data_IF_929296841516
#
_entry.id   IF_929296841516
#
_cell.length_a   1.000
_cell.length_b   1.000
_cell.length_c   1.000
_cell.angle_alpha   90.00
_cell.angle_beta   90.00
_cell.angle_gamma   90.00
#
_symmetry.space_group_name_H-M   'P 1'
#
loop_
_entity.id
_entity.type
_entity.pdbx_description
1 polymer ?
#
# COMPACT_ATOMS: atom_id res chain seq x y z
N UNK A 1 -1.83 -15.91 -38.91
CA UNK A 1 -2.60 -14.37 -38.26
C UNK A 1 -3.90 -15.20 -39.11
N UNK A 2 -4.75 -15.11 -37.88
CA UNK A 2 -6.01 -16.12 -37.82
C UNK A 2 -7.09 -14.77 -37.07
N UNK A 3 -7.94 -14.28 -37.99
CA UNK A 3 -8.87 -13.36 -37.48
C UNK A 3 -9.99 -14.09 -37.61
N UNK A 4 -10.67 -14.00 -36.27
CA UNK A 4 -12.12 -13.99 -35.69
C UNK A 4 -12.95 -12.94 -35.59
N UNK A 5 -13.94 -12.36 -36.40
CA UNK A 5 -14.72 -11.54 -35.72
C UNK A 5 -16.19 -12.37 -35.54
N UNK A 6 -17.15 -11.06 -35.06
CA UNK A 6 -18.40 -11.60 -34.66
C UNK A 6 -18.64 -12.15 -33.11
N UNK A 7 -19.30 -11.49 -32.20
CA UNK A 7 -20.70 -11.19 -31.94
C UNK A 7 -20.99 -9.79 -31.51
N UNK A 8 -21.78 -8.95 -31.77
CA UNK A 8 -23.23 -8.12 -31.69
C UNK A 8 -23.97 -7.64 -30.47
N UNK A 9 -23.58 -6.24 -30.16
CA UNK A 9 -24.54 -5.73 -29.93
C UNK A 9 -25.40 -5.67 -28.58
N UNK A 10 -25.72 -5.07 -27.98
CA UNK A 10 -27.27 -4.53 -27.55
C UNK A 10 -27.19 -4.34 -25.80
N UNK A 11 -27.63 -3.85 -24.90
CA UNK A 11 -28.76 -3.05 -24.83
C UNK A 11 -28.11 -1.37 -24.31
N UNK A 12 -29.06 -0.70 -24.16
CA UNK A 12 -28.92 0.80 -23.90
C UNK A 12 -30.61 0.50 -22.52
N UNK A 13 -29.83 0.80 -21.41
CA UNK A 13 -31.41 1.24 -20.28
C UNK A 13 -30.88 2.05 -19.66
N UNK A 14 -31.83 3.52 -20.17
CA UNK A 14 -31.60 4.55 -18.76
C UNK A 14 -33.31 3.96 -18.09
N UNK A 15 -32.67 5.16 -16.58
CA UNK A 15 -33.81 4.57 -16.06
C UNK A 15 -33.78 5.89 -15.20
N UNK A 16 -35.09 6.65 -14.98
CA UNK A 16 -34.62 8.06 -14.68
C UNK A 16 -35.17 7.84 -12.86
N UNK A 17 -35.12 9.57 -12.40
CA UNK A 17 -35.57 10.21 -11.76
C UNK A 17 -36.72 9.42 -10.69
N UNK A 18 -36.73 9.23 -9.00
CA UNK A 18 -38.02 9.50 -8.56
C UNK A 18 -37.00 10.54 -7.27
N UNK A 19 -37.74 11.56 -7.49
CA UNK A 19 -37.37 12.85 -5.74
C UNK A 19 -38.90 11.87 -4.82
N UNK A 20 -38.01 12.29 -3.73
CA UNK A 20 -38.94 12.10 -2.61
C UNK A 20 -38.10 13.02 -1.01
N UNK A 21 -38.43 14.15 -1.21
CA UNK A 21 -38.86 15.04 0.16
C UNK A 21 -39.64 14.60 1.05
N UNK A 22 -39.16 14.24 2.07
CA UNK A 22 -40.30 14.28 3.17
C UNK A 22 -39.22 14.78 4.64
N UNK A 23 -39.59 16.31 4.50
CA UNK A 23 -39.31 16.93 5.45
C UNK A 23 -40.38 17.71 6.61
N UNK A 24 -40.36 17.28 7.53
CA UNK A 24 -41.51 17.28 8.94
C UNK A 24 -40.66 16.46 10.42
N UNK A 25 -40.68 17.18 11.16
CA UNK A 25 -40.19 16.74 12.60
C UNK A 25 -40.52 17.83 13.25
N UNK A 26 -40.89 19.37 13.16
CA UNK A 26 -41.42 20.25 14.08
C UNK A 26 -42.48 19.44 15.59
N UNK A 27 -42.27 19.31 16.50
CA UNK A 27 -43.02 18.62 17.68
C UNK A 27 -42.80 19.17 18.49
N UNK A 28 -44.04 20.48 18.52
CA UNK A 28 -44.11 21.04 20.40
C UNK A 28 -45.17 20.51 20.86
N UNK A 29 -44.81 20.14 21.76
CA UNK A 29 -45.95 19.71 22.67
C UNK A 29 -45.89 20.04 24.45
N UNK A 30 -46.26 21.40 24.44
CA UNK A 30 -46.00 20.92 25.81
C UNK A 30 -47.79 21.01 26.47
N UNK A 31 -47.37 19.79 27.77
CA UNK A 31 -48.27 19.99 28.95
C UNK A 31 -47.38 19.85 30.05
N UNK A 32 -47.43 20.41 31.31
CA UNK A 32 -47.11 20.89 32.49
C UNK A 32 -47.45 20.22 33.33
N UNK A 33 -47.10 19.10 34.20
CA UNK A 33 -46.19 19.67 35.77
C UNK A 33 -46.06 18.81 36.31
N UNK A 34 -44.75 18.38 36.53
CA UNK A 34 -43.74 18.10 37.60
C UNK A 34 -42.34 18.16 38.26
N UNK A 35 -41.99 18.65 38.80
CA UNK A 35 -40.69 19.09 39.05
C UNK A 35 -39.60 18.23 39.85
N UNK A 36 -38.73 17.80 38.93
CA UNK A 36 -37.15 17.31 39.46
C UNK A 36 -36.11 17.51 38.24
N UNK A 37 -35.92 19.08 38.86
CA UNK A 37 -34.33 19.51 37.82
C UNK A 37 -33.29 18.55 38.35
N UNK A 38 -32.79 17.74 36.98
CA UNK A 38 -31.18 17.82 36.65
C UNK A 38 -31.27 18.47 35.54
N UNK A 39 -30.81 19.78 36.11
CA UNK A 39 -30.16 20.65 35.30
C UNK A 39 -28.71 20.20 34.46
N UNK A 40 -29.12 18.90 33.34
CA UNK A 40 -28.08 18.50 32.38
C UNK A 40 -28.17 20.04 31.20
N UNK A 41 -27.67 20.76 31.54
CA UNK A 41 -26.96 22.06 30.71
C UNK A 41 -25.63 20.94 29.74
N UNK A 42 -26.80 20.75 28.64
CA UNK A 42 -25.65 20.26 27.60
C UNK A 42 -25.93 21.52 26.78
N UNK A 43 -25.07 22.77 27.26
CA UNK A 43 -24.66 23.39 26.64
C UNK A 43 -24.34 22.78 24.67
N UNK A 44 -24.45 22.77 23.74
CA UNK A 44 -24.28 22.36 22.69
C UNK A 44 -24.06 23.59 22.20
N UNK A 45 -22.57 23.75 22.60
CA UNK A 45 -21.91 24.55 22.49
C UNK A 45 -21.87 24.84 20.51
N UNK A 46 -21.93 26.00 19.88
CA UNK A 46 -22.08 26.52 18.23
C UNK A 46 -20.34 25.87 18.16
N UNK A 47 -20.82 24.26 17.44
CA UNK A 47 -19.37 23.73 17.48
C UNK A 47 -18.81 24.41 16.18
N UNK A 48 -17.38 24.77 15.95
CA UNK A 48 -17.52 25.83 14.93
C UNK A 48 -17.29 24.82 13.47
N UNK A 49 -17.60 25.47 12.27
CA UNK A 49 -17.75 24.45 11.06
C UNK A 49 -16.57 23.91 10.43
N UNK A 50 -15.32 24.67 11.00
CA UNK A 50 -13.70 23.56 11.02
C UNK A 50 -13.61 22.20 11.90
N UNK A 51 -14.46 22.64 13.00
CA UNK A 51 -14.27 21.62 14.04
C UNK A 51 -15.31 20.37 13.52
N UNK A 52 -16.68 20.91 12.83
CA UNK A 52 -17.65 20.09 12.42
C UNK A 52 -17.13 19.10 11.23
N UNK A 53 -16.30 19.89 10.02
CA UNK A 53 -15.54 19.14 9.49
C UNK A 53 -14.71 18.24 9.69
N UNK A 54 -13.77 18.43 10.39
CA UNK A 54 -12.94 17.38 10.79
C UNK A 54 -13.55 16.13 11.33
N UNK A 55 -14.42 16.36 12.31
CA UNK A 55 -15.26 15.13 12.62
C UNK A 55 -15.93 14.31 11.87
N UNK A 56 -16.79 15.32 10.31
CA UNK A 56 -17.25 14.16 9.42
C UNK A 56 -16.09 13.74 8.69
N UNK A 57 -14.78 14.30 8.45
CA UNK A 57 -13.39 13.74 7.99
C UNK A 57 -12.86 12.56 8.75
N UNK A 58 -13.03 12.13 9.54
CA UNK A 58 -12.86 11.49 10.49
C UNK A 58 -13.53 10.29 10.66
N UNK A 59 -14.86 10.56 10.72
CA UNK A 59 -15.82 9.47 10.38
C UNK A 59 -16.30 8.96 8.74
N UNK A 60 -15.46 9.71 7.50
CA UNK A 60 -15.64 9.57 6.34
C UNK A 60 -14.21 8.30 6.38
N UNK A 61 -13.08 8.41 7.32
CA UNK A 61 -12.35 7.82 7.32
C UNK A 61 -12.51 6.68 7.75
N UNK A 62 -12.88 6.32 8.52
CA UNK A 62 -13.14 5.21 9.79
C UNK A 62 -14.00 4.36 8.46
N UNK A 63 -14.95 5.15 7.30
CA UNK A 63 -16.08 4.24 6.59
C UNK A 63 -15.11 4.22 5.02
N UNK A 64 -13.79 4.26 5.47
CA UNK A 64 -12.78 3.92 4.22
C UNK A 64 -13.11 4.89 3.08
N UNK A 65 -14.39 6.09 3.26
CA UNK A 65 -14.25 6.71 2.60
C UNK A 65 -13.15 7.97 2.00
N UNK A 66 -12.11 8.00 2.03
CA UNK A 66 -11.09 9.23 1.59
C UNK A 66 -11.14 10.01 1.05
N UNK A 67 -11.99 10.10 0.20
CA UNK A 67 -12.57 11.31 -1.18
C UNK A 67 -13.37 11.83 -0.32
N UNK A 68 -14.54 11.35 -0.08
CA UNK A 68 -15.85 12.25 1.03
C UNK A 68 -15.26 12.61 2.30
N UNK A 69 -13.87 12.53 2.67
CA UNK A 69 -13.30 13.05 3.59
C UNK A 69 -12.71 14.44 3.35
N UNK A 70 -12.01 14.06 2.14
CA UNK A 70 -10.96 15.14 1.46
C UNK A 70 -12.11 16.29 1.24
N UNK A 71 -12.86 16.10 0.43
CA UNK A 71 -14.40 16.87 -0.33
C UNK A 71 -14.85 17.47 0.89
N UNK A 72 -14.96 16.98 2.16
CA UNK A 72 -15.86 17.38 3.83
C UNK A 72 -14.73 18.95 3.81
N UNK A 73 -13.29 18.50 4.01
CA UNK A 73 -12.68 19.65 4.63
C UNK A 73 -12.16 20.79 3.83
N UNK A 74 -12.63 20.47 1.88
CA UNK A 74 -12.26 21.45 0.91
C UNK A 74 -13.37 22.14 1.14
N UNK A 75 -14.68 21.75 1.46
CA UNK A 75 -15.58 22.69 1.34
C UNK A 75 -15.60 23.81 2.63
N UNK A 76 -14.87 23.68 3.47
CA UNK A 76 -15.08 24.46 4.92
C UNK A 76 -13.91 25.49 4.34
N UNK A 77 -15.04 26.67 4.28
CA UNK A 77 -14.30 28.23 4.36
C UNK A 77 -13.05 28.71 4.75
N UNK A 78 -13.17 28.76 6.37
CA UNK A 78 -12.10 28.78 7.45
C UNK A 78 -11.71 27.72 7.98
N UNK A 79 -10.83 26.65 7.20
CA UNK A 79 -10.11 25.29 7.62
C UNK A 79 -9.36 25.80 9.12
N UNK A 80 -9.94 25.03 9.91
CA UNK A 80 -8.54 25.06 11.09
C UNK A 80 -6.88 24.75 10.87
N UNK A 81 -6.29 24.59 11.45
CA UNK A 81 -4.62 24.24 11.51
C UNK A 81 -4.74 22.70 10.89
N UNK A 82 -5.59 21.70 12.03
CA UNK A 82 -6.00 20.39 11.96
C UNK A 82 -6.61 19.90 10.64
N UNK A 83 -7.95 20.47 10.34
CA UNK A 83 -8.42 20.62 8.68
C UNK A 83 -7.62 20.94 7.63
N UNK A 84 -6.49 21.60 7.56
CA UNK A 84 -5.85 21.82 6.40
C UNK A 84 -4.30 20.52 6.43
N UNK A 85 -3.99 20.10 7.77
CA UNK A 85 -2.99 19.15 8.23
C UNK A 85 -3.79 17.36 7.68
N UNK A 86 -4.79 17.40 8.41
CA UNK A 86 -5.68 16.65 7.29
C UNK A 86 -5.97 16.06 5.96
N UNK A 87 -6.11 17.62 5.93
CA UNK A 87 -6.26 17.30 3.93
C UNK A 87 -5.47 16.96 3.36
N UNK A 88 -3.73 17.79 3.73
CA UNK A 88 -2.84 17.02 3.25
C UNK A 88 -2.41 16.06 3.57
N UNK A 89 -2.40 15.05 4.37
CA UNK A 89 -2.66 13.83 4.65
C UNK A 89 -3.13 12.88 4.15
N UNK A 90 -4.50 13.48 3.87
CA UNK A 90 -5.58 12.84 2.96
C UNK A 90 -5.21 12.70 1.53
N UNK A 91 -4.66 13.58 0.68
CA UNK A 91 -4.14 13.82 -0.51
C UNK A 91 -2.97 12.65 -0.52
N UNK A 92 -1.85 12.40 0.62
CA UNK A 92 -0.51 11.59 0.23
C UNK A 92 -0.89 10.52 0.51
N UNK A 93 -2.18 10.30 1.28
CA UNK A 93 -2.72 8.91 1.68
C UNK A 93 -3.47 8.24 0.20
N UNK A 94 -4.50 8.97 -0.60
CA UNK A 94 -5.09 8.46 -1.40
C UNK A 94 -4.58 8.36 -2.38
N UNK A 95 -3.44 9.26 -2.93
CA UNK A 95 -2.03 8.77 -4.06
C UNK A 95 -1.19 7.74 -3.57
N UNK A 96 -0.85 7.42 -2.08
CA UNK A 96 -0.33 6.11 -1.81
C UNK A 96 -1.33 4.89 -2.11
N UNK A 97 -2.58 5.15 -1.75
CA UNK A 97 -3.56 3.95 -2.04
C UNK A 97 -3.56 3.90 -2.93
N UNK A 98 -3.88 4.94 -4.29
CA UNK A 98 -4.11 4.04 -5.65
C UNK A 98 -2.51 3.63 -6.16
N UNK A 99 -1.47 4.24 -5.83
CA UNK A 99 -0.23 3.33 -5.84
C UNK A 99 -0.76 1.75 -6.04
N UNK A 100 -0.85 1.25 -4.41
CA UNK A 100 -0.96 0.36 -3.81
C UNK A 100 -1.96 -0.60 -4.64
N UNK A 101 -3.16 0.07 -5.17
CA UNK A 101 -4.25 -0.27 -5.50
C UNK A 101 -3.75 -0.76 -7.23
N UNK A 102 -2.89 -0.22 -7.85
CA UNK A 102 -2.32 -0.52 -8.71
C UNK A 102 -0.82 -1.44 -8.71
N UNK A 103 -0.73 -1.76 -7.88
CA UNK A 103 0.48 -2.28 -7.36
C UNK A 103 1.79 -1.93 -7.50
N UNK A 104 1.70 -0.74 -7.42
CA UNK A 104 3.39 0.39 -7.89
C UNK A 104 3.46 0.32 -6.18
N UNK A 105 3.86 -0.43 -5.51
CA UNK A 105 4.23 -0.56 -4.21
C UNK A 105 5.36 0.42 -3.40
N UNK A 106 6.36 0.97 -4.46
CA UNK A 106 7.15 1.66 -4.47
C UNK A 106 6.94 3.48 -4.97
N UNK A 107 6.49 3.56 -5.76
CA UNK A 107 5.53 4.94 -5.35
C UNK A 107 4.56 4.93 -4.67
N UNK A 108 3.61 3.77 -4.06
CA UNK A 108 2.69 3.74 -2.83
C UNK A 108 3.83 4.45 -1.43
N UNK A 109 4.20 3.83 -0.90
CA UNK A 109 5.43 3.46 -0.17
C UNK A 109 6.02 5.33 -0.16
N UNK A 110 6.55 5.75 -1.12
CA UNK A 110 7.28 6.91 -1.79
C UNK A 110 6.05 8.26 -1.25
N UNK A 111 4.82 7.87 -1.16
CA UNK A 111 3.46 9.19 -1.47
C UNK A 111 2.84 9.06 -0.04
N UNK A 112 3.09 7.79 0.73
CA UNK A 112 2.89 8.00 2.14
C UNK A 112 3.63 8.94 2.83
N UNK A 113 3.56 9.64 3.29
CA UNK A 113 4.22 10.99 3.71
C UNK A 113 3.82 10.30 5.52
N UNK A 114 5.02 11.45 6.57
CA UNK A 114 4.60 11.35 7.88
C UNK A 114 3.50 11.93 7.82
N UNK A 115 2.62 11.60 8.98
CA UNK A 115 1.27 12.83 9.18
C UNK A 115 1.79 13.94 9.93
N UNK A 116 0.78 14.62 9.81
CA UNK A 116 0.92 16.14 10.30
C UNK A 116 -0.32 16.75 11.18
N UNK A 117 -1.66 15.88 11.15
CA UNK A 117 -2.94 15.86 12.14
C UNK A 117 -3.00 15.12 13.11
N UNK A 118 -3.34 15.33 13.89
CA UNK A 118 -3.68 14.57 14.96
C UNK A 118 -4.61 13.32 15.04
N UNK A 119 -5.52 13.58 13.55
CA UNK A 119 -6.28 12.81 13.37
C UNK A 119 -6.55 11.02 14.45
N UNK A 120 -7.04 10.59 15.42
CA UNK A 120 -6.70 9.04 15.23
C UNK A 120 -7.01 8.08 13.94
N UNK A 121 -8.22 7.98 13.37
CA UNK A 121 -8.76 7.49 12.21
C UNK A 121 -7.61 7.46 10.85
N UNK A 122 -6.81 8.53 10.58
CA UNK A 122 -5.97 9.31 10.11
C UNK A 122 -4.33 7.61 10.00
N UNK A 123 -3.97 8.04 10.96
CA UNK A 123 -2.97 7.19 11.92
C UNK A 123 -3.50 6.09 12.09
N UNK A 124 -4.40 5.42 12.15
CA UNK A 124 -4.96 3.74 11.99
C UNK A 124 -4.66 3.92 10.38
N UNK A 125 -5.65 4.18 9.22
CA UNK A 125 -5.64 3.72 8.28
C UNK A 125 -3.54 4.17 7.58
N UNK A 126 -3.36 4.68 8.00
CA UNK A 126 -1.78 4.99 7.61
C UNK A 126 -1.16 4.06 7.75
N UNK A 127 -0.96 3.59 9.39
CA UNK A 127 -0.44 2.10 9.73
C UNK A 127 -0.97 0.96 9.18
N UNK A 128 -2.42 0.87 9.37
CA UNK A 128 -2.63 -0.66 8.12
C UNK A 128 -2.12 -0.51 6.80
N UNK A 129 -2.09 1.02 6.03
CA UNK A 129 -1.64 0.91 4.38
C UNK A 129 -0.13 0.50 4.71
N UNK A 130 0.63 1.50 5.61
CA UNK A 130 2.02 0.69 5.39
C UNK A 130 2.50 -0.47 5.69
N UNK A 131 1.91 -1.32 6.63
CA UNK A 131 1.81 -2.46 6.65
C UNK A 131 1.61 -3.44 5.58
N UNK A 132 0.60 -2.98 4.68
CA UNK A 132 0.44 -3.71 3.44
C UNK A 132 1.07 -3.61 2.68
N UNK A 133 2.02 -1.92 2.51
CA UNK A 133 2.96 -2.01 1.54
C UNK A 133 4.16 -2.48 2.05
N UNK A 134 4.42 -2.63 3.30
CA UNK A 134 5.84 -3.14 3.45
C UNK A 134 5.59 -5.16 3.29
N UNK A 135 4.53 -5.49 3.68
CA UNK A 135 3.79 -6.89 3.50
C UNK A 135 4.12 -7.33 1.66
N UNK A 136 3.84 -6.37 0.83
CA UNK A 136 4.04 -6.37 -0.14
C UNK A 136 5.15 -6.23 -1.14
N UNK A 137 5.85 -5.81 -0.38
CA UNK A 137 7.63 -4.94 -0.87
C UNK A 137 8.02 -6.52 -0.47
N UNK A 138 8.09 -6.89 0.72
CA UNK A 138 8.54 -7.76 0.78
C UNK A 138 8.31 -9.38 0.21
N UNK A 139 6.76 -9.34 0.42
CA UNK A 139 6.43 -10.61 -0.72
C UNK A 139 6.79 -10.58 -2.41
N UNK A 140 6.80 -9.46 -2.61
CA UNK A 140 7.76 -9.20 -3.94
C UNK A 140 9.25 -9.63 -4.47
N UNK A 141 9.53 -9.41 -2.81
CA UNK A 141 11.09 -9.54 -2.84
C UNK A 141 11.48 -10.83 -2.48
N UNK A 142 10.22 -11.72 -2.01
CA UNK A 142 9.96 -13.44 -1.66
C UNK A 142 9.33 -13.61 -3.30
N UNK A 143 8.48 -13.62 -4.04
CA UNK A 143 7.78 -14.07 -5.41
C UNK A 143 8.19 -13.66 -6.81
N UNK A 144 10.21 -13.63 -6.63
CA UNK A 144 10.83 -14.36 -7.68
C UNK A 144 11.45 -15.81 -7.69
N UNK A 145 10.61 -16.46 -6.90
CA UNK A 145 11.33 -17.92 -7.00
C UNK A 145 9.88 -18.81 -6.90
N UNK A 146 9.25 -19.40 -8.15
CA UNK A 146 8.39 -19.97 -8.86
C UNK A 146 8.84 -21.77 -8.65
N UNK A 147 9.79 -21.69 -7.61
CA UNK A 147 10.32 -23.03 -7.44
C UNK A 147 9.92 -24.47 -6.31
N UNK A 148 9.34 -25.23 -6.73
CA UNK A 148 9.23 -26.14 -5.91
C UNK A 148 9.34 -26.45 -4.52
N UNK A 149 8.36 -27.01 -3.93
CA UNK A 149 8.35 -27.24 -2.40
C UNK A 149 9.71 -27.61 -1.59
N UNK A 150 10.25 -28.18 -2.19
CA UNK A 150 11.61 -29.17 -2.01
C UNK A 150 12.96 -27.93 -2.52
N UNK A 151 12.73 -27.61 -3.68
CA UNK A 151 13.92 -26.39 -3.74
C UNK A 151 13.41 -25.03 -2.56
N UNK A 152 12.79 -24.63 -2.40
CA UNK A 152 12.55 -23.49 -1.19
C UNK A 152 13.28 -23.75 0.51
N UNK A 153 13.16 -25.22 0.26
CA UNK A 153 13.94 -25.62 1.68
C UNK A 153 15.77 -25.31 1.64
N UNK A 154 16.16 -26.18 0.44
CA UNK A 154 17.06 -25.98 0.33
C UNK A 154 17.88 -24.92 0.30
N UNK A 155 17.01 -24.00 -0.40
CA UNK A 155 17.46 -22.36 -0.56
C UNK A 155 17.42 -21.64 0.14
N UNK A 156 16.56 -21.94 1.33
CA UNK A 156 16.70 -21.12 2.61
C UNK A 156 17.86 -21.61 3.07
N UNK A 157 18.35 -22.77 3.24
CA UNK A 157 19.72 -22.86 4.14
C UNK A 157 20.56 -22.64 3.39
N UNK A 158 20.73 -22.91 2.10
CA UNK A 158 21.54 -21.95 1.46
C UNK A 158 21.80 -20.53 1.69
N UNK A 159 20.72 -19.75 1.62
CA UNK A 159 20.79 -19.10 2.00
C UNK A 159 20.90 -18.30 3.36
N UNK A 160 20.82 -19.27 4.29
CA UNK A 160 21.30 -18.79 5.49
C UNK A 160 22.56 -19.31 5.71
N UNK A 161 23.51 -20.03 4.85
CA UNK A 161 24.78 -20.53 5.06
C UNK A 161 25.72 -18.95 3.84
N UNK A 162 24.99 -18.60 3.20
CA UNK A 162 25.41 -17.65 2.51
C UNK A 162 25.59 -15.92 3.05
N UNK A 163 26.96 -15.73 3.81
CA UNK A 163 26.88 -14.44 4.14
C UNK A 163 26.56 -13.18 2.47
N UNK A 164 26.05 -11.65 2.90
CA UNK A 164 26.34 -11.14 2.41
C UNK A 164 27.31 -10.47 1.22
N UNK A 165 28.41 -10.46 2.51
CA UNK A 165 30.15 -10.68 2.23
C UNK A 165 30.17 -11.11 0.89
N UNK A 166 30.14 -12.45 0.63
CA UNK A 166 30.17 -13.85 -0.28
C UNK A 166 29.43 -13.16 -1.39
N UNK A 167 27.90 -12.94 -1.40
CA UNK A 167 27.29 -12.71 -2.43
C UNK A 167 27.86 -11.12 -3.03
N UNK A 168 28.05 -10.10 -2.05
CA UNK A 168 28.91 -9.13 -2.82
C UNK A 168 30.16 -9.22 -3.68
N UNK A 169 30.71 -9.69 -2.89
CA UNK A 169 32.78 -10.37 -3.34
C UNK A 169 32.10 -11.18 -4.89
N UNK A 170 31.03 -12.07 -5.33
CA UNK A 170 30.94 -12.44 -6.41
C UNK A 170 30.16 -11.39 -7.20
N UNK A 171 29.30 -10.93 -6.85
CA UNK A 171 28.46 -9.72 -7.79
C UNK A 171 29.59 -8.73 -8.29
N UNK A 172 30.56 -7.85 -7.50
CA UNK A 172 31.73 -7.32 -7.92
C UNK A 172 32.89 -8.16 -8.64
N UNK A 173 32.89 -8.61 -8.70
CA UNK A 173 33.67 -10.47 -9.08
C UNK A 173 33.27 -10.06 -10.80
N UNK A 174 31.88 -10.59 -10.93
CA UNK A 174 31.11 -11.29 -12.06
C UNK A 174 30.71 -9.60 -12.62
N UNK A 175 30.58 -8.44 -11.95
CA UNK A 175 30.25 -7.39 -12.90
C UNK A 175 28.65 -7.17 -12.46
N UNK A 176 27.85 -8.12 -11.65
CA UNK A 176 26.29 -8.19 -11.57
C UNK A 176 26.26 -7.18 -10.27
N UNK A 177 26.59 -6.16 -10.69
CA UNK A 177 26.51 -4.83 -9.59
C UNK A 177 25.71 -3.91 -10.30
N UNK A 178 24.68 -3.21 -9.18
CA UNK A 178 24.21 -2.13 -9.46
C UNK A 178 22.63 -2.38 -9.70
N UNK A 179 21.74 -0.83 -10.30
CA UNK A 179 20.80 -0.47 -10.86
C UNK A 179 20.71 -1.71 -11.93
N UNK A 180 20.72 -2.44 -12.43
CA UNK A 180 20.32 -3.09 -13.42
C UNK A 180 19.34 -4.37 -13.27
N UNK A 181 18.98 -4.50 -11.65
CA UNK A 181 18.32 -5.31 -11.48
C UNK A 181 18.11 -6.75 -11.38
N UNK A 182 19.80 -7.16 -10.78
CA UNK A 182 20.32 -8.19 -10.61
C UNK A 182 19.82 -8.79 -9.85
N UNK A 183 19.51 -10.26 -9.30
CA UNK A 183 19.39 -11.02 -8.60
C UNK A 183 20.26 -11.98 -8.10
N UNK A 184 20.88 -12.77 -7.28
CA UNK A 184 21.37 -13.43 -7.02
C UNK A 184 20.98 -14.75 -6.03
N UNK A 185 20.48 -15.61 -6.00
CA UNK A 185 19.93 -16.70 -5.23
C UNK A 185 20.98 -17.77 -5.04
N UNK A 186 21.43 -17.65 -3.58
CA UNK A 186 22.38 -18.88 -3.52
C UNK A 186 21.52 -20.02 -3.05
N UNK A 187 21.63 -21.45 -4.00
CA UNK A 187 20.91 -22.58 -4.21
C UNK A 187 21.91 -23.57 -3.71
N UNK A 188 23.00 -23.35 -2.95
CA UNK A 188 24.30 -24.36 -2.38
C UNK A 188 25.19 -23.70 -1.49
N UNK A 189 25.34 -24.10 0.23
CA UNK A 189 26.77 -23.55 0.31
C UNK A 189 27.26 -24.77 1.29
N UNK A 190 28.72 -25.13 0.63
CA UNK A 190 29.37 -26.02 1.08
C UNK A 190 30.74 -25.71 1.36
N UNK A 191 31.26 -25.52 2.83
CA UNK A 191 32.28 -24.83 3.33
C UNK A 191 32.53 -22.98 2.07
N UNK A 192 33.27 -23.44 1.60
CA UNK A 192 33.93 -22.15 0.79
C UNK A 192 33.23 -22.18 -0.63
N UNK A 193 32.50 -23.08 -1.22
CA UNK A 193 31.96 -23.12 -2.29
C UNK A 193 30.24 -23.10 -2.28
N UNK A 194 29.78 -21.76 -3.25
CA UNK A 194 28.61 -21.46 -3.08
C UNK A 194 28.18 -21.73 -5.07
N UNK A 195 26.74 -22.60 -4.50
CA UNK A 195 25.76 -22.10 -6.13
C UNK A 195 25.38 -21.09 -6.14
N UNK A 196 25.37 -20.38 -6.89
CA UNK A 196 25.03 -18.91 -7.08
C UNK A 196 23.69 -18.83 -8.27
N UNK A 197 22.61 -18.68 -8.13
CA UNK A 197 21.41 -18.29 -9.51
C UNK A 197 21.93 -17.01 -9.96
N UNK A 198 22.09 -16.82 -11.08
CA UNK A 198 22.02 -14.97 -11.24
C UNK A 198 20.71 -14.72 -12.63
N UNK A 199 19.71 -13.98 -12.02
CA UNK A 199 18.60 -13.51 -12.68
C UNK A 199 18.89 -12.18 -12.97
N UNK A 200 18.10 -12.07 -14.27
CA UNK A 200 17.87 -10.19 -14.29
C UNK A 200 16.42 -10.30 -14.53
N UNK A 201 15.62 -9.17 -13.94
CA UNK A 201 14.44 -8.79 -14.27
C UNK A 201 14.57 -7.67 -15.37
N UNK A 202 13.51 -7.80 -16.20
CA UNK A 202 12.96 -7.28 -17.19
C UNK A 202 12.60 -5.73 -17.05
N UNK A 203 12.69 -4.78 -18.08
CA UNK A 203 12.44 -3.20 -17.33
C UNK A 203 11.54 -2.76 -16.80
N UNK A 204 10.17 -4.07 -16.82
CA UNK A 204 9.07 -3.75 -16.22
C UNK A 204 9.15 -4.74 -14.50
N UNK A 205 10.10 -5.23 -14.23
CA UNK A 205 10.40 -6.27 -12.81
C UNK A 205 8.95 -7.36 -12.74
N UNK A 206 8.34 -7.71 -13.86
CA UNK A 206 7.62 -8.26 -14.22
C UNK A 206 7.74 -9.81 -14.28
N UNK A 207 9.17 -10.25 -14.51
CA UNK A 207 10.05 -11.50 -15.46
C UNK A 207 11.17 -11.27 -14.48
N UNK A 208 11.86 -11.80 -14.54
CA UNK A 208 13.05 -12.58 -13.90
C UNK A 208 13.62 -13.53 -14.75
N UNK A 209 14.59 -13.41 -15.77
CA UNK A 209 15.38 -13.87 -17.29
C UNK A 209 16.52 -14.68 -15.98
N UNK A 210 16.59 -16.21 -16.33
CA UNK A 210 18.03 -16.79 -16.12
C UNK A 210 19.27 -16.07 -17.06
N UNK A 211 20.45 -15.43 -16.37
CA UNK A 211 21.55 -14.82 -16.54
C UNK A 211 22.58 -16.19 -16.54
N UNK A 212 22.76 -16.73 -15.76
CA UNK A 212 22.91 -18.15 -15.47
C UNK A 212 23.20 -18.90 -14.11
N UNK A 213 23.97 -19.83 -14.02
CA UNK A 213 24.15 -20.75 -12.86
C UNK A 213 25.82 -20.65 -12.28
N UNK A 214 26.12 -20.33 -10.97
CA UNK A 214 27.42 -20.35 -11.54
C UNK A 214 27.97 -20.96 -9.69
N UNK A 215 28.92 -21.55 -9.67
CA UNK A 215 29.90 -21.94 -8.91
C UNK A 215 31.14 -20.63 -8.69
N UNK A 216 30.83 -20.27 -7.03
CA UNK A 216 31.54 -19.67 -7.08
C UNK A 216 32.88 -19.64 -5.31
N UNK A 217 33.80 -19.63 -4.93
CA UNK A 217 34.69 -20.14 -4.15
C UNK A 217 35.03 -18.96 -3.17
N UNK A 218 34.31 -18.55 -2.42
CA UNK A 218 34.45 -17.34 -1.15
C UNK A 218 36.06 -17.09 -0.93
N UNK A 219 36.83 -18.24 -1.15
CA UNK A 219 38.20 -17.80 -0.69
C UNK A 219 39.28 -17.94 -1.25
N UNK A 220 39.02 -18.56 -2.48
CA UNK A 220 40.08 -18.05 -3.96
C UNK A 220 39.50 -17.17 -4.68
N UNK A 221 38.16 -16.63 -4.86
CA UNK A 221 37.45 -15.83 -5.53
C UNK A 221 37.22 -16.70 -6.91
N UNK A 222 37.16 -17.76 -7.31
CA UNK A 222 37.21 -18.30 -8.39
C UNK A 222 35.97 -18.75 -8.69
N UNK A 223 35.88 -18.01 -10.24
CA UNK A 223 34.07 -18.48 -10.81
C UNK A 223 33.43 -19.89 -11.66
N UNK A 224 33.00 -20.73 -11.73
CA UNK A 224 32.98 -21.29 -12.94
C UNK A 224 31.16 -20.93 -13.65
N UNK A 225 30.79 -21.33 -14.28
CA UNK A 225 29.81 -21.14 -14.78
C UNK A 225 28.73 -22.24 -15.28
N UNK A 226 28.03 -22.65 -14.55
CA UNK A 226 27.40 -24.17 -14.92
C UNK A 226 26.28 -24.25 -15.67
N UNK A 227 25.69 -22.90 -15.71
CA UNK A 227 24.93 -23.39 -16.87
C UNK A 227 24.12 -21.68 -17.34
#
# INVERSE_FOLDING_TARGET
MTVNKFFKNVSVGAAALTLALTLAGCGNNQTASSTKSSSTSSARSSENDATKAVRSANRSIRNNDFQGAYDSLNKTSNPSDEANNLKSDLQNYISAKRAYDNGDYQTASASLKPLKSTSTAMRDAYTSLQSKINKRQQSQKASTTTTSSSQRIANQEASANTSDRVVEAFANKMGFTGEKGYQIIPTSASGNVYKLEVRQNNSDNTVSNLIGIYQYNGQTGAVTKLQ
#
